data_IF_055162940096
#
_entry.id   IF_055162940096
#
_cell.length_a   1.000
_cell.length_b   1.000
_cell.length_c   1.000
_cell.angle_alpha   90.00
_cell.angle_beta   90.00
_cell.angle_gamma   90.00
#
_symmetry.space_group_name_H-M   'P 1'
#
loop_
_entity.id
_entity.type
_entity.pdbx_description
1 polymer ?
#
# COMPACT_ATOMS: atom_id res chain seq x y z
N UNK A 1 -18.36 15.67 13.49
CA UNK A 1 -19.18 15.32 14.73
C UNK A 1 -18.87 13.49 14.57
N UNK A 2 -18.18 13.11 15.31
CA UNK A 2 -17.60 12.96 16.83
C UNK A 2 -16.04 13.42 16.71
N UNK A 3 -15.68 13.83 17.76
CA UNK A 3 -14.34 13.63 18.14
C UNK A 3 -14.42 13.25 19.62
N UNK A 4 -13.51 11.66 19.17
CA UNK A 4 -12.99 11.26 21.02
C UNK A 4 -11.66 11.20 21.08
N UNK A 5 -10.76 12.24 21.88
CA UNK A 5 -9.89 12.15 21.76
C UNK A 5 -9.38 11.57 23.56
N UNK A 6 -8.55 10.31 23.22
CA UNK A 6 -8.40 9.37 24.55
C UNK A 6 -6.87 9.95 24.95
N UNK A 7 -6.88 10.35 26.35
CA UNK A 7 -5.95 10.90 27.03
C UNK A 7 -5.45 10.08 28.01
N UNK A 8 -3.58 9.72 27.40
CA UNK A 8 -3.03 9.06 28.48
C UNK A 8 -2.51 9.88 29.20
N UNK A 9 -2.84 9.81 30.98
CA UNK A 9 -2.22 10.29 32.14
C UNK A 9 -0.67 9.83 32.67
N UNK A 10 -0.44 10.79 33.08
CA UNK A 10 1.11 11.18 33.54
C UNK A 10 1.72 9.99 34.73
N UNK A 11 2.77 9.50 35.25
CA UNK A 11 3.31 9.04 36.36
C UNK A 11 4.81 9.02 36.12
N UNK A 12 5.68 9.42 36.10
CA UNK A 12 6.16 10.66 37.81
C UNK A 12 7.99 10.60 38.22
N UNK A 13 8.62 11.49 38.32
CA UNK A 13 9.87 11.11 39.04
C UNK A 13 10.71 12.32 39.01
N UNK A 14 11.34 12.92 39.82
CA UNK A 14 12.69 13.81 40.02
C UNK A 14 12.57 15.18 40.12
N UNK A 15 13.37 15.85 41.00
CA UNK A 15 13.74 17.24 41.70
C UNK A 15 14.31 18.00 40.67
N UNK A 16 13.93 18.90 40.10
CA UNK A 16 14.36 20.66 40.06
C UNK A 16 15.83 20.64 39.24
N UNK A 17 15.36 21.76 38.04
CA UNK A 17 16.11 22.63 37.68
C UNK A 17 15.27 23.69 36.84
N UNK A 18 14.99 24.76 37.23
CA UNK A 18 14.40 25.93 35.74
C UNK A 18 15.21 25.99 34.60
N UNK A 19 14.49 24.83 33.66
CA UNK A 19 14.41 25.12 32.29
C UNK A 19 12.96 25.93 31.78
N UNK A 20 13.71 27.55 31.38
CA UNK A 20 12.24 28.09 30.61
C UNK A 20 11.85 26.90 29.69
N UNK A 21 10.66 26.65 30.05
CA UNK A 21 9.99 25.63 29.41
C UNK A 21 9.10 26.56 28.38
N UNK A 22 9.72 26.83 27.16
CA UNK A 22 8.64 27.01 26.03
C UNK A 22 7.98 25.99 25.53
N UNK A 23 6.36 26.49 25.77
CA UNK A 23 5.41 25.67 25.37
C UNK A 23 5.02 24.56 23.92
N UNK A 24 5.96 23.85 23.68
CA UNK A 24 6.24 22.88 22.62
C UNK A 24 4.77 22.77 22.56
N UNK A 25 4.76 23.45 21.08
CA UNK A 25 3.65 23.42 19.87
C UNK A 25 3.01 21.99 19.96
N UNK A 26 1.26 21.88 20.97
CA UNK A 26 0.66 20.64 20.65
C UNK A 26 1.24 19.71 19.43
N UNK A 27 1.38 18.91 19.41
CA UNK A 27 1.34 17.95 17.92
C UNK A 27 -0.04 17.20 17.85
N UNK A 28 -0.11 17.69 16.56
CA UNK A 28 -1.99 16.96 15.87
C UNK A 28 -1.38 16.26 15.20
N UNK A 29 -1.52 14.43 15.78
CA UNK A 29 -1.64 13.60 14.90
C UNK A 29 -3.20 13.14 14.58
N UNK A 30 -3.18 13.18 12.96
CA UNK A 30 -4.50 12.35 12.31
C UNK A 30 -4.06 11.31 12.01
N UNK A 31 -5.15 10.25 12.29
CA UNK A 31 -5.11 8.91 11.65
C UNK A 31 -6.79 8.60 11.01
N UNK A 32 -6.56 8.01 9.56
CA UNK A 32 -7.65 8.03 9.38
C UNK A 32 -7.78 6.23 9.03
N UNK A 33 -8.66 5.48 9.35
CA UNK A 33 -9.63 4.24 9.67
C UNK A 33 -9.76 3.91 8.18
N UNK A 34 -10.10 4.61 7.40
CA UNK A 34 -10.62 4.18 5.76
C UNK A 34 -9.54 4.96 4.60
N UNK A 35 -8.42 5.77 4.75
CA UNK A 35 -8.11 5.68 4.14
C UNK A 35 -7.07 4.83 2.92
N UNK A 36 -6.61 3.80 3.89
CA UNK A 36 -5.95 2.95 3.07
C UNK A 36 -6.78 1.82 2.35
N UNK A 37 -8.14 1.66 2.66
CA UNK A 37 -9.18 1.01 1.98
C UNK A 37 -9.75 2.21 0.66
N UNK A 38 -10.08 3.03 0.72
CA UNK A 38 -10.25 4.12 -0.08
C UNK A 38 -8.95 4.40 -1.16
N UNK A 39 -7.67 4.38 -1.05
CA UNK A 39 -6.55 3.70 -1.96
C UNK A 39 -6.30 2.72 -2.35
N UNK A 40 -6.86 1.49 -1.75
CA UNK A 40 -6.64 0.21 -2.47
C UNK A 40 -7.99 0.47 -3.78
N UNK A 41 -9.20 0.74 -3.49
CA UNK A 41 -10.32 0.48 -3.97
C UNK A 41 -9.82 1.21 -5.42
N UNK A 42 -9.43 2.61 -5.23
CA UNK A 42 -9.43 3.82 -6.15
C UNK A 42 -8.09 2.67 -7.26
N UNK A 43 -7.19 2.08 -6.81
CA UNK A 43 -5.74 1.66 -7.62
C UNK A 43 -6.95 0.44 -8.27
N UNK A 44 -7.55 -0.14 -7.44
CA UNK A 44 -8.21 -1.30 -8.17
C UNK A 44 -9.42 -1.17 -9.39
N UNK A 45 -9.98 -0.07 -9.46
CA UNK A 45 -11.00 1.05 -10.20
C UNK A 45 -9.71 1.26 -11.39
N UNK A 46 -8.81 2.35 -11.31
CA UNK A 46 -7.89 2.50 -12.06
C UNK A 46 -7.11 1.29 -12.99
N UNK A 47 -7.11 -0.12 -12.26
CA UNK A 47 -6.28 -1.32 -12.63
C UNK A 47 -7.62 -1.94 -13.95
N UNK A 48 -8.95 -1.52 -13.34
CA UNK A 48 -10.42 -2.25 -14.18
C UNK A 48 -10.06 -1.93 -15.65
N UNK A 49 -9.71 -0.25 -15.84
CA UNK A 49 -9.63 1.02 -16.50
C UNK A 49 -8.44 1.03 -17.20
N UNK A 50 -7.70 0.53 -17.16
CA UNK A 50 -6.23 0.38 -17.48
C UNK A 50 -5.71 1.93 -17.43
N UNK A 51 -5.87 2.35 -16.60
CA UNK A 51 -5.48 4.04 -16.38
C UNK A 51 -3.92 3.61 -15.24
N UNK A 52 -3.31 4.79 -15.11
CA UNK A 52 -1.80 4.55 -14.72
C UNK A 52 -1.54 3.10 -14.35
N UNK A 53 -1.88 2.26 -15.07
CA UNK A 53 -0.94 0.63 -15.37
C UNK A 53 0.07 0.75 -16.16
N UNK A 54 1.22 0.46 -15.58
CA UNK A 54 2.41 0.61 -15.93
C UNK A 54 3.21 -1.10 -16.15
N UNK A 55 2.62 -2.10 -16.16
CA UNK A 55 3.21 -3.53 -16.22
C UNK A 55 1.84 -4.26 -16.74
N UNK A 56 2.07 -5.28 -17.81
CA UNK A 56 1.13 -6.44 -17.89
C UNK A 56 1.84 -7.54 -17.28
N UNK A 57 0.80 -8.35 -16.67
CA UNK A 57 1.19 -9.37 -16.39
C UNK A 57 0.16 -11.17 -17.53
N UNK A 58 1.51 -11.51 -17.79
CA UNK A 58 0.89 -12.63 -18.59
C UNK A 58 0.70 -14.32 -17.83
N UNK A 59 0.03 -14.63 -17.59
CA UNK A 59 -0.92 -15.59 -16.79
C UNK A 59 -1.74 -16.64 -18.03
N UNK A 60 -1.03 -18.06 -18.55
CA UNK A 60 -1.82 -18.77 -19.12
C UNK A 60 -2.31 -17.93 -20.38
N UNK A 61 -1.42 -17.19 -21.17
CA UNK A 61 -1.91 -16.19 -22.24
C UNK A 61 -2.80 -15.48 -22.49
N UNK A 62 -3.00 -15.28 -20.69
CA UNK A 62 -4.20 -13.72 -20.80
C UNK A 62 -3.19 -12.57 -20.16
N UNK A 63 -3.77 -11.59 -20.21
CA UNK A 63 -2.62 -10.30 -20.37
C UNK A 63 -4.13 -9.58 -18.77
N UNK A 64 -3.52 -8.98 -17.66
CA UNK A 64 -3.59 -8.09 -16.76
C UNK A 64 -2.57 -6.99 -16.48
N UNK A 65 -3.37 -5.85 -16.43
CA UNK A 65 -2.83 -4.90 -16.21
C UNK A 65 -3.16 -4.22 -14.71
N UNK A 66 -1.79 -3.78 -14.70
CA UNK A 66 -1.29 -3.93 -13.20
C UNK A 66 -0.42 -2.59 -12.71
N UNK A 67 -0.31 -2.30 -11.31
CA UNK A 67 0.43 -1.37 -11.32
C UNK A 67 1.98 -2.07 -10.20
N UNK A 68 3.11 -1.69 -11.03
CA UNK A 68 4.29 -2.21 -10.57
C UNK A 68 4.38 -2.05 -8.85
N UNK A 69 4.14 -1.04 -8.30
CA UNK A 69 4.58 -0.48 -7.09
C UNK A 69 3.17 -1.55 -6.12
N UNK A 70 2.14 -1.61 -6.47
CA UNK A 70 1.61 -2.43 -5.98
C UNK A 70 1.81 -3.84 -5.48
N UNK A 71 2.08 -4.22 -6.78
CA UNK A 71 2.78 -5.88 -7.00
C UNK A 71 4.18 -6.12 -6.19
N UNK A 72 4.53 -5.43 -6.27
CA UNK A 72 6.01 -5.48 -5.29
C UNK A 72 5.55 -5.31 -3.94
N UNK A 73 4.80 -4.45 -3.32
CA UNK A 73 4.52 -4.05 -1.86
C UNK A 73 3.87 -5.59 -1.26
N UNK A 74 2.98 -6.14 -2.70
CA UNK A 74 2.08 -7.39 -1.89
C UNK A 74 2.80 -8.77 -2.46
N UNK A 75 4.07 -8.72 -2.70
CA UNK A 75 4.64 -10.07 -3.52
C UNK A 75 6.44 -10.04 -3.46
N UNK A 76 6.97 -10.61 -2.76
CA UNK A 76 8.17 -11.06 -2.74
C UNK A 76 9.04 -11.11 -3.82
N UNK A 77 7.97 -12.40 -5.01
CA UNK A 77 8.40 -12.38 -6.10
C UNK A 77 8.18 -11.42 -7.22
N UNK A 78 7.26 -10.69 -7.24
CA UNK A 78 7.27 -9.28 -8.18
C UNK A 78 8.26 -8.29 -7.40
N UNK A 79 8.63 -7.93 -6.33
CA UNK A 79 9.87 -7.21 -5.88
C UNK A 79 10.94 -7.62 -6.52
N UNK A 80 11.10 -8.65 -6.60
CA UNK A 80 12.64 -9.21 -7.28
C UNK A 80 12.43 -9.21 -8.30
N UNK A 81 11.37 -9.58 -9.11
CA UNK A 81 11.60 -9.81 -10.45
C UNK A 81 11.38 -8.29 -11.12
N UNK A 82 10.91 -6.76 -10.30
CA UNK A 82 10.70 -5.46 -10.86
C UNK A 82 11.23 -4.64 -10.32
N UNK A 83 12.18 -5.10 -9.45
CA UNK A 83 13.78 -4.07 -8.89
C UNK A 83 14.40 -3.88 -10.13
N UNK A 84 15.33 -2.41 -10.63
CA UNK A 84 15.77 -2.55 -11.39
C UNK A 84 14.93 -2.53 -12.82
N UNK A 85 13.78 -2.67 -13.16
CA UNK A 85 12.66 -2.26 -14.69
C UNK A 85 13.04 -1.32 -14.42
N UNK A 86 13.45 -0.42 -15.69
CA UNK A 86 13.07 1.02 -16.22
C UNK A 86 12.04 1.05 -17.19
N UNK A 87 11.88 0.24 -18.24
CA UNK A 87 10.65 0.16 -19.39
C UNK A 87 9.39 0.60 -19.06
N UNK A 88 9.14 1.62 -19.60
CA UNK A 88 7.95 1.76 -19.94
C UNK A 88 7.30 0.59 -20.78
N UNK A 89 5.89 -0.51 -19.96
CA UNK A 89 5.47 -1.00 -20.89
C UNK A 89 5.83 -2.74 -20.48
N UNK A 90 6.39 -2.29 -18.99
CA UNK A 90 6.89 -4.27 -18.87
C UNK A 90 6.10 -5.36 -18.76
N UNK A 91 6.50 -6.14 -19.56
CA UNK A 91 5.59 -7.62 -19.71
C UNK A 91 6.46 -8.64 -18.74
N UNK A 92 5.66 -8.95 -17.33
CA UNK A 92 6.12 -10.47 -16.79
C UNK A 92 5.09 -11.42 -17.10
N UNK A 93 5.66 -12.59 -17.58
CA UNK A 93 5.19 -14.28 -17.43
C UNK A 93 4.87 -15.24 -16.22
N UNK A 94 4.31 -15.01 -15.77
CA UNK A 94 3.94 -15.83 -14.89
C UNK A 94 4.33 -17.86 -15.28
N UNK A 95 4.82 -18.56 -14.51
CA UNK A 95 4.98 -19.98 -14.97
C UNK A 95 3.54 -21.05 -14.77
N UNK A 96 3.33 -21.67 -15.35
CA UNK A 96 2.11 -22.08 -15.18
C UNK A 96 1.58 -22.88 -13.95
N UNK A 97 2.39 -23.04 -12.79
CA UNK A 97 2.44 -23.69 -11.97
C UNK A 97 1.59 -22.66 -10.99
N UNK A 98 1.92 -20.99 -10.99
CA UNK A 98 0.82 -20.34 -10.00
C UNK A 98 -0.31 -20.00 -10.16
N UNK A 99 -1.12 -21.37 -10.95
CA UNK A 99 -2.62 -20.86 -10.85
C UNK A 99 -3.11 -22.32 -10.33
N UNK A 100 -3.19 -22.09 -8.58
CA UNK A 100 -4.42 -23.19 -7.53
C UNK A 100 -5.34 -22.05 -8.70
N UNK A 101 -6.46 -22.66 -8.83
CA UNK A 101 -7.91 -22.92 -9.01
C UNK A 101 -8.12 -21.51 -10.50
N UNK A 102 -9.22 -22.77 -10.86
CA UNK A 102 -9.73 -22.00 -12.21
C UNK A 102 -10.58 -21.24 -12.27
N UNK A 103 -10.37 -20.13 -11.01
CA UNK A 103 -11.58 -18.87 -10.61
C UNK A 103 -11.19 -17.67 -10.56
N UNK A 104 -10.73 -16.79 -11.34
CA UNK A 104 -10.63 -15.34 -11.37
C UNK A 104 -9.70 -14.80 -10.12
N UNK A 105 -8.44 -15.68 -9.38
CA UNK A 105 -8.05 -15.52 -8.59
C UNK A 105 -6.55 -14.31 -8.39
N UNK A 106 -6.25 -14.56 -10.29
CA UNK A 106 -5.55 -13.51 -10.71
C UNK A 106 -5.94 -11.72 -11.07
N UNK A 107 -7.26 -11.99 -10.61
CA UNK A 107 -8.14 -10.50 -10.93
C UNK A 107 -8.37 -9.86 -9.96
N UNK A 108 -8.36 -10.70 -8.85
CA UNK A 108 -8.66 -10.30 -7.31
C UNK A 108 -7.79 -9.77 -6.51
N UNK A 109 -6.42 -10.14 -6.57
CA UNK A 109 -5.39 -10.44 -5.82
C UNK A 109 -4.30 -9.74 -6.55
N UNK A 110 -4.49 -8.83 -7.64
CA UNK A 110 -3.78 -7.54 -8.32
C UNK A 110 -3.96 -5.94 -8.37
#
# INVERSE_FOLDING_TARGET
MHSECSDYSTLGGLNGMSVDEKPESPMYVYESTVHCANILLCLNDQRKQDILCDVTVLVERKEFRAHRAVLAACSEYFLKTLIGQAEHELVITLPEEVCPNHSGLCTAHI
#
